data_IF_587189746245
#
_entry.id   IF_587189746245
#
_cell.length_a   1.000
_cell.length_b   1.000
_cell.length_c   1.000
_cell.angle_alpha   90.00
_cell.angle_beta   90.00
_cell.angle_gamma   90.00
#
_symmetry.space_group_name_H-M   'P 1'
#
loop_
_entity.id
_entity.type
_entity.pdbx_description
1 polymer ?
#
# COMPACT_ATOMS: atom_id res chain seq x y z
N UNK A 1 -10.97 60.69 -14.48
CA UNK A 1 -10.93 59.02 -13.59
C UNK A 1 -11.62 58.76 -12.35
N UNK A 2 -12.83 58.05 -12.12
CA UNK A 2 -13.38 57.25 -11.29
C UNK A 2 -12.86 56.57 -10.81
N UNK A 3 -12.59 56.43 -9.57
CA UNK A 3 -11.71 55.83 -8.18
C UNK A 3 -12.75 54.93 -7.65
N UNK A 4 -13.00 53.58 -8.36
CA UNK A 4 -14.06 52.57 -7.57
C UNK A 4 -13.10 52.38 -6.21
N UNK A 5 -14.61 52.94 -5.51
CA UNK A 5 -14.17 53.13 -3.90
C UNK A 5 -14.95 51.31 -3.61
N UNK A 6 -13.85 50.98 -3.25
CA UNK A 6 -14.43 49.29 -2.59
C UNK A 6 -14.40 49.39 -1.39
N UNK A 7 -15.91 49.41 -0.71
CA UNK A 7 -16.46 48.87 0.70
C UNK A 7 -16.37 47.94 0.76
N UNK A 8 -15.56 46.76 0.47
CA UNK A 8 -15.98 44.97 1.27
C UNK A 8 -16.16 44.87 2.69
N UNK A 9 -16.91 44.55 2.77
CA UNK A 9 -17.28 44.43 4.91
C UNK A 9 -16.26 43.14 4.68
N UNK A 10 -15.52 43.83 5.94
CA UNK A 10 -14.28 42.39 6.74
C UNK A 10 -14.54 40.81 6.35
N UNK A 11 -15.80 40.75 6.84
CA UNK A 11 -16.87 38.87 6.68
C UNK A 11 -17.05 38.56 5.11
N UNK A 12 -16.96 39.63 4.24
CA UNK A 12 -17.17 39.14 2.44
C UNK A 12 -15.91 38.99 2.29
N UNK A 13 -14.52 39.41 2.51
CA UNK A 13 -13.59 39.45 2.56
C UNK A 13 -12.70 37.87 3.18
N UNK A 14 -13.56 38.11 4.12
CA UNK A 14 -12.50 36.77 4.91
C UNK A 14 -12.87 34.98 4.19
N UNK A 15 -14.71 34.96 3.59
CA UNK A 15 -15.36 34.41 3.31
C UNK A 15 -14.72 34.23 1.82
N UNK A 16 -14.37 35.13 1.23
CA UNK A 16 -13.77 34.74 -0.69
C UNK A 16 -12.48 34.08 -0.48
N UNK A 17 -11.61 34.63 0.88
CA UNK A 17 -10.21 33.96 1.18
C UNK A 17 -10.03 32.72 1.60
N UNK A 18 -11.25 32.34 2.67
CA UNK A 18 -10.87 31.05 2.56
C UNK A 18 -11.76 29.91 1.68
N UNK A 19 -12.65 30.69 0.76
CA UNK A 19 -13.32 29.65 -0.39
C UNK A 19 -11.95 29.76 -1.16
N UNK A 20 -11.03 30.36 -1.61
CA UNK A 20 -9.71 30.82 -2.49
C UNK A 20 -9.09 29.59 -2.22
N UNK A 21 -9.11 29.69 -0.85
CA UNK A 21 -7.91 28.41 -0.20
C UNK A 21 -8.40 27.03 -0.14
N UNK A 22 -9.49 26.96 0.00
CA UNK A 22 -9.76 25.50 -0.30
C UNK A 22 -9.74 25.11 -1.44
N UNK A 23 -10.60 25.51 -2.27
CA UNK A 23 -9.84 25.62 -3.90
C UNK A 23 -8.53 24.81 -4.26
N UNK A 24 -7.67 26.22 -4.40
CA UNK A 24 -6.14 25.70 -3.95
C UNK A 24 -5.86 24.28 -3.20
N UNK A 25 -6.67 24.79 -2.18
CA UNK A 25 -5.73 23.04 -1.50
C UNK A 25 -6.61 21.85 -2.59
N UNK A 26 -7.83 21.81 -2.65
CA UNK A 26 -8.32 21.04 -3.86
C UNK A 26 -7.37 20.41 -5.12
N UNK A 27 -7.10 21.40 -5.71
CA UNK A 27 -6.03 21.51 -6.79
C UNK A 27 -4.63 20.76 -6.65
N UNK A 28 -4.38 21.26 -5.48
CA UNK A 28 -3.34 20.60 -5.55
C UNK A 28 -3.21 19.09 -4.63
N UNK A 29 -4.27 19.18 -4.17
CA UNK A 29 -4.56 17.16 -3.88
C UNK A 29 -5.15 16.48 -5.16
N UNK A 30 -5.38 17.23 -6.11
CA UNK A 30 -5.70 16.32 -7.07
C UNK A 30 -4.64 16.06 -8.07
N UNK A 31 -3.64 17.20 -8.47
CA UNK A 31 -2.63 17.67 -9.23
C UNK A 31 -1.10 16.40 -8.78
N UNK A 32 -1.53 16.52 -7.15
CA UNK A 32 -0.16 15.66 -6.89
C UNK A 32 -1.28 14.46 -5.99
N UNK A 33 -1.80 13.35 -6.48
CA UNK A 33 -2.12 12.60 -5.74
C UNK A 33 -1.09 11.60 -4.59
N UNK A 34 -1.87 11.52 -3.64
CA UNK A 34 -1.21 11.24 -2.41
C UNK A 34 -0.53 9.81 -2.94
N UNK A 35 1.08 10.08 -3.17
CA UNK A 35 2.02 9.50 -3.20
C UNK A 35 1.54 8.00 -2.22
N UNK A 36 1.65 7.21 -2.41
CA UNK A 36 1.33 5.90 -1.76
C UNK A 36 2.66 5.29 -2.84
N UNK A 37 3.48 5.39 -1.80
CA UNK A 37 5.02 4.31 -2.13
C UNK A 37 4.85 3.88 -3.93
N UNK A 38 5.72 3.83 -4.72
CA UNK A 38 5.22 3.63 -6.15
C UNK A 38 5.28 1.95 -5.79
N UNK A 39 4.15 1.71 -5.94
CA UNK A 39 3.96 0.13 -6.41
C UNK A 39 4.85 0.12 -7.99
N UNK A 40 5.29 -1.41 -7.68
CA UNK A 40 5.93 -1.67 -9.05
C UNK A 40 5.12 -2.94 -9.10
N UNK A 41 4.14 -2.51 -10.30
CA UNK A 41 2.52 -2.70 -10.90
C UNK A 41 3.01 -4.70 -11.49
N UNK A 42 4.42 -4.58 -12.13
CA UNK A 42 5.47 -5.85 -12.62
C UNK A 42 5.83 -6.80 -11.59
N UNK A 43 6.13 -5.81 -10.50
CA UNK A 43 6.64 -6.76 -9.29
C UNK A 43 5.37 -7.96 -8.20
N UNK A 44 4.15 -7.25 -8.78
CA UNK A 44 2.91 -8.54 -8.81
C UNK A 44 3.34 -9.62 -9.81
N UNK A 45 3.59 -9.17 -11.00
CA UNK A 45 3.60 -9.96 -11.87
C UNK A 45 5.28 -10.71 -12.11
N UNK A 46 5.72 -11.26 -10.87
CA UNK A 46 6.21 -12.47 -10.42
C UNK A 46 5.34 -13.61 -10.69
N UNK A 47 4.60 -13.95 -11.96
CA UNK A 47 3.96 -15.44 -11.91
C UNK A 47 3.95 -16.69 -10.86
N UNK A 48 3.65 -16.90 -9.90
CA UNK A 48 3.02 -18.09 -8.96
C UNK A 48 2.70 -19.29 -9.98
N UNK A 49 2.93 -19.08 -11.18
CA UNK A 49 2.36 -20.39 -12.15
C UNK A 49 2.69 -21.62 -11.10
N UNK A 50 3.09 -21.95 -10.45
CA UNK A 50 3.43 -23.66 -9.94
C UNK A 50 2.58 -23.41 -8.83
N UNK A 51 2.76 -22.61 -7.76
CA UNK A 51 1.33 -22.42 -6.91
C UNK A 51 0.01 -22.79 -8.34
N UNK A 52 -0.76 -21.81 -8.80
CA UNK A 52 -1.56 -22.25 -9.48
C UNK A 52 -1.72 -23.17 -10.17
N UNK A 53 -0.69 -23.85 -10.48
CA UNK A 53 -1.12 -25.42 -10.92
C UNK A 53 -1.04 -26.42 -9.87
N UNK A 54 -0.61 -26.43 -8.84
CA UNK A 54 -0.63 -27.12 -7.55
C UNK A 54 -2.25 -26.68 -7.24
N UNK A 55 -2.89 -25.43 -6.96
CA UNK A 55 -3.89 -25.09 -6.31
C UNK A 55 -4.97 -26.21 -7.10
N UNK A 56 -4.84 -25.89 -9.00
CA UNK A 56 -5.45 -26.79 -9.42
C UNK A 56 -5.31 -28.14 -9.43
N UNK A 57 -4.48 -28.60 -9.79
CA UNK A 57 -4.18 -29.95 -9.28
C UNK A 57 -4.47 -30.28 -8.27
N UNK A 58 -5.05 -29.31 -6.99
CA UNK A 58 -5.82 -29.74 -5.69
C UNK A 58 -7.26 -30.10 -6.02
N UNK A 59 -7.88 -29.04 -6.87
CA UNK A 59 -9.05 -29.16 -7.58
C UNK A 59 -9.78 -29.95 -7.66
N UNK A 60 -8.71 -31.18 -8.70
CA UNK A 60 -9.28 -32.07 -9.70
C UNK A 60 -8.38 -33.47 -8.95
N UNK A 61 -7.99 -33.55 -7.92
CA UNK A 61 -7.85 -34.69 -7.34
C UNK A 61 -8.34 -35.59 -6.54
N UNK A 62 -8.42 -36.76 -5.93
CA UNK A 62 -8.95 -36.81 -4.49
C UNK A 62 -8.55 -36.05 -3.41
N UNK A 63 -8.96 -36.19 -2.31
CA UNK A 63 -8.27 -36.08 -1.18
C UNK A 63 -6.80 -36.30 -0.73
N UNK A 64 -5.97 -35.19 -0.16
CA UNK A 64 -4.70 -35.67 0.20
C UNK A 64 -4.70 -36.53 1.14
N UNK A 65 -4.00 -37.57 1.25
CA UNK A 65 -3.86 -38.38 2.60
C UNK A 65 -3.03 -37.71 3.97
N UNK A 66 -3.04 -38.17 4.88
CA UNK A 66 -2.49 -37.56 5.98
C UNK A 66 -0.67 -37.44 5.81
N UNK A 67 -0.39 -38.42 5.25
CA UNK A 67 1.22 -38.16 4.93
C UNK A 67 1.50 -37.39 3.92
N UNK A 68 0.91 -37.15 2.52
CA UNK A 68 1.47 -36.23 1.82
C UNK A 68 0.83 -35.26 1.94
N UNK A 69 -0.07 -35.10 3.42
CA UNK A 69 -0.22 -33.42 3.88
C UNK A 69 1.00 -33.22 4.62
N UNK A 70 1.33 -33.73 5.66
CA UNK A 70 2.57 -33.36 6.51
C UNK A 70 3.93 -33.35 5.43
N UNK A 71 4.30 -33.89 4.47
CA UNK A 71 5.18 -33.86 4.05
C UNK A 71 5.19 -32.73 2.70
N UNK A 72 3.98 -31.79 1.92
CA UNK A 72 3.81 -30.43 1.86
C UNK A 72 4.36 -29.82 2.68
N UNK A 73 3.37 -29.96 3.91
CA UNK A 73 3.37 -28.81 4.85
C UNK A 73 4.24 -28.30 5.25
N UNK A 74 5.47 -29.65 5.22
CA UNK A 74 6.87 -29.35 5.88
C UNK A 74 7.92 -28.78 4.63
N UNK A 75 7.19 -29.04 3.61
CA UNK A 75 8.54 -28.11 2.22
C UNK A 75 7.71 -26.50 1.87
N UNK A 76 6.73 -26.32 2.41
CA UNK A 76 6.13 -24.53 2.76
C UNK A 76 5.08 -24.54 3.17
N UNK A 77 4.44 -23.38 2.94
CA UNK A 77 3.85 -22.65 3.54
C UNK A 77 2.35 -23.30 3.96
N UNK A 78 1.87 -24.60 2.87
CA UNK A 78 0.76 -25.09 3.37
C UNK A 78 1.02 -26.35 2.27
N UNK A 79 0.39 -27.33 2.41
CA UNK A 79 -0.29 -28.75 1.62
C UNK A 79 -0.81 -28.82 0.00
N UNK A 80 -1.16 -27.54 -0.19
CA UNK A 80 -1.51 -27.02 -1.74
C UNK A 80 -0.43 -26.87 -2.59
N UNK A 81 0.11 -25.36 -1.70
CA UNK A 81 1.14 -24.92 -2.65
C UNK A 81 3.08 -25.17 -2.61
N UNK A 82 2.77 -26.10 -1.24
CA UNK A 82 4.04 -26.34 -0.77
C UNK A 82 5.00 -25.54 -1.21
N UNK A 83 6.41 -25.92 -1.82
CA UNK A 83 7.76 -25.48 -1.68
C UNK A 83 7.48 -24.48 -3.30
N UNK A 84 6.24 -24.85 -3.74
CA UNK A 84 6.20 -23.92 -5.65
C UNK A 84 6.45 -22.66 -5.73
N UNK A 85 7.35 -21.89 -6.18
CA UNK A 85 7.75 -20.56 -6.39
C UNK A 85 8.15 -20.19 -5.18
N UNK A 86 8.32 -20.64 -4.28
CA UNK A 86 9.08 -20.06 -2.52
C UNK A 86 9.70 -19.05 -2.76
N UNK A 87 10.95 -19.10 -4.15
CA UNK A 87 11.34 -18.34 -4.55
C UNK A 87 11.54 -16.78 -4.95
N UNK A 88 10.01 -16.86 -5.35
CA UNK A 88 9.19 -15.98 -6.06
C UNK A 88 8.61 -15.29 -4.79
N UNK A 89 8.38 -15.93 -3.75
CA UNK A 89 6.80 -15.36 -2.54
C UNK A 89 7.97 -14.22 -1.87
N UNK A 90 7.46 -13.06 -1.16
CA UNK A 90 7.64 -12.10 -0.77
C UNK A 90 7.67 -12.86 0.84
N UNK A 91 8.84 -12.32 1.72
CA UNK A 91 9.12 -12.88 2.95
C UNK A 91 9.87 -12.02 3.76
N UNK A 92 9.78 -12.14 4.72
CA UNK A 92 10.93 -10.62 5.48
C UNK A 92 12.29 -10.89 4.96
N UNK A 93 12.63 -11.73 4.20
CA UNK A 93 14.35 -11.66 4.37
C UNK A 93 14.00 -11.19 2.65
N UNK A 94 13.29 -11.05 1.95
CA UNK A 94 13.68 -10.96 0.41
C UNK A 94 12.54 -9.48 0.15
N UNK A 95 11.90 -8.89 1.35
CA UNK A 95 11.17 -7.99 0.99
C UNK A 95 11.57 -7.08 1.98
N UNK A 96 12.20 -5.62 1.71
CA UNK A 96 12.33 -4.47 2.44
C UNK A 96 11.01 -3.93 2.61
N UNK A 97 10.35 -4.27 4.08
CA UNK A 97 9.22 -3.60 4.25
C UNK A 97 9.51 -3.17 5.50
N UNK A 98 9.31 -2.01 5.66
CA UNK A 98 8.58 -1.16 7.24
C UNK A 98 7.69 -1.67 7.79
N UNK A 99 7.74 -2.27 8.83
CA UNK A 99 6.78 -2.71 9.80
C UNK A 99 6.24 -1.69 9.97
N UNK A 100 4.46 -1.80 10.89
CA UNK A 100 3.80 -0.68 10.79
C UNK A 100 3.93 -0.12 11.88
N UNK A 101 4.88 -0.74 13.01
CA UNK A 101 5.33 -0.19 14.16
C UNK A 101 6.37 0.98 13.65
N UNK A 102 7.22 0.54 12.90
CA UNK A 102 8.38 1.39 12.64
C UNK A 102 8.24 2.54 11.74
N UNK A 103 6.91 1.68 11.00
CA UNK A 103 6.46 3.50 10.29
C UNK A 103 5.56 3.92 11.21
N UNK A 104 5.14 4.03 12.52
CA UNK A 104 4.40 4.77 13.14
C UNK A 104 5.25 5.72 14.41
N UNK A 105 6.67 4.92 14.76
CA UNK A 105 7.63 5.16 15.17
C UNK A 105 8.28 6.08 14.61
N UNK A 106 8.81 5.64 13.25
CA UNK A 106 9.23 7.04 12.10
C UNK A 106 8.51 8.63 12.33
N UNK A 107 6.90 8.27 12.28
CA UNK A 107 6.11 9.50 12.59
C UNK A 107 6.31 10.13 13.77
N UNK A 108 6.44 9.05 14.46
CA UNK A 108 6.07 9.77 16.08
C UNK A 108 7.61 10.48 16.26
N UNK A 109 8.96 10.14 15.20
CA UNK A 109 10.21 10.70 15.93
C UNK A 109 10.16 11.82 15.43
N UNK A 110 9.69 11.99 13.81
CA UNK A 110 9.82 13.19 12.79
C UNK A 110 8.44 14.33 14.05
N UNK A 111 7.41 14.03 14.00
CA UNK A 111 6.57 14.99 14.71
C UNK A 111 7.83 15.52 15.86
N UNK A 112 8.21 14.54 17.27
CA UNK A 112 8.63 15.11 18.07
C UNK A 112 10.22 15.42 18.09
N UNK A 113 10.77 15.51 17.44
CA UNK A 113 12.26 16.16 16.85
C UNK A 113 13.02 14.83 17.37
N UNK A 114 13.21 13.92 18.14
CA UNK A 114 14.03 13.11 18.88
C UNK A 114 14.31 11.57 17.95
N UNK A 115 15.29 12.44 16.73
CA UNK A 115 15.98 11.14 16.63
C UNK A 115 17.16 10.39 17.86
N UNK A 116 17.31 9.78 17.77
CA UNK A 116 17.96 8.65 18.15
C UNK A 116 19.44 8.37 17.20
#
# INVERSE_FOLDING_TARGET
MSSIKFNFPVQRLVRTLAVFCICAMLFVFNAFPAVAVTSNPTKGEDQLLGIEKQAQKAVLKQPMDLQETQDKANAGPNEIQGDADIDKMKNASNTNATSFEEQVKNVVENITGKKD
#
